data_IF_307748536915
#
_entry.id   IF_307748536915
#
_cell.length_a   1.000
_cell.length_b   1.000
_cell.length_c   1.000
_cell.angle_alpha   90.00
_cell.angle_beta   90.00
_cell.angle_gamma   90.00
#
_symmetry.space_group_name_H-M   'P 1'
#
loop_
_entity.id
_entity.type
_entity.pdbx_description
1 polymer ?
#
# COMPACT_ATOMS: atom_id res chain seq x y z
N UNK A 1 -22.98 23.76 -4.25
CA UNK A 1 -22.61 23.75 -6.01
C UNK A 1 -21.82 22.92 -6.24
N UNK A 2 -21.94 21.96 -7.74
CA UNK A 2 -21.28 21.10 -7.91
C UNK A 2 -19.79 21.54 -7.80
N UNK A 3 -19.38 22.67 -7.72
CA UNK A 3 -18.09 23.23 -7.69
C UNK A 3 -16.69 22.86 -7.37
N UNK A 4 -17.22 21.64 -6.45
CA UNK A 4 -15.75 20.99 -6.19
C UNK A 4 -15.55 18.93 -6.33
N UNK A 5 -15.56 19.19 -7.90
CA UNK A 5 -15.08 18.08 -8.42
C UNK A 5 -13.41 17.55 -7.98
N UNK A 6 -13.71 17.24 -6.23
CA UNK A 6 -12.15 16.45 -6.22
C UNK A 6 -11.89 16.03 -7.29
N UNK A 7 -10.61 15.90 -7.46
CA UNK A 7 -10.08 14.85 -8.31
C UNK A 7 -9.98 13.61 -7.78
N UNK A 8 -10.46 12.19 -8.04
CA UNK A 8 -10.59 11.23 -7.31
C UNK A 8 -9.58 10.15 -7.61
N UNK A 9 -8.19 11.18 -7.93
CA UNK A 9 -6.78 10.64 -7.96
C UNK A 9 -6.26 10.79 -6.43
N UNK A 10 -7.05 10.68 -5.88
CA UNK A 10 -6.05 10.71 -4.07
C UNK A 10 -6.13 9.53 -3.70
N UNK A 11 -5.77 9.49 -2.61
CA UNK A 11 -5.64 8.52 -1.23
C UNK A 11 -6.06 8.28 -0.30
N UNK A 12 -7.69 7.91 -0.14
CA UNK A 12 -8.06 7.49 1.08
C UNK A 12 -7.48 6.82 2.26
N UNK A 13 -7.27 7.24 3.05
CA UNK A 13 -6.46 6.85 4.26
C UNK A 13 -7.46 6.74 5.34
N UNK A 14 -7.60 5.23 6.16
CA UNK A 14 -8.71 4.99 7.19
C UNK A 14 -7.80 4.07 8.15
N UNK A 15 -7.32 4.30 9.90
CA UNK A 15 -7.59 3.02 10.60
C UNK A 15 -8.62 3.02 11.39
N UNK A 16 -9.29 2.08 10.98
CA UNK A 16 -10.59 1.14 11.67
C UNK A 16 -9.89 1.32 13.41
N UNK A 17 -11.08 1.45 13.97
CA UNK A 17 -10.96 1.19 15.60
C UNK A 17 -10.72 -1.04 15.79
N UNK A 18 -11.42 -1.63 14.35
CA UNK A 18 -11.20 -2.79 14.80
C UNK A 18 -10.66 -3.45 13.21
N UNK A 19 -12.00 -4.31 13.14
CA UNK A 19 -11.11 -5.31 11.70
C UNK A 19 -12.54 -5.43 11.05
N UNK A 20 -13.42 -4.51 11.25
CA UNK A 20 -14.98 -4.47 10.04
C UNK A 20 -14.73 -2.68 9.71
N UNK A 21 -15.02 -2.82 8.07
CA UNK A 21 -14.37 -1.92 7.22
C UNK A 21 -16.15 -1.42 7.12
N UNK A 22 -17.22 -1.80 7.57
CA UNK A 22 -18.23 -0.74 7.42
C UNK A 22 -18.54 0.28 8.95
N UNK A 23 -17.56 0.06 10.05
CA UNK A 23 -17.51 0.41 11.08
C UNK A 23 -17.82 1.88 10.94
N UNK A 24 -18.24 2.60 11.36
CA UNK A 24 -18.34 4.49 11.55
C UNK A 24 -17.27 5.07 12.57
N UNK A 25 -16.54 3.91 13.39
CA UNK A 25 -15.42 4.42 14.25
C UNK A 25 -14.34 3.75 13.60
N UNK A 26 -13.21 5.47 13.74
CA UNK A 26 -12.16 5.09 13.23
C UNK A 26 -11.14 5.56 14.23
N UNK A 27 -9.69 5.43 14.41
CA UNK A 27 -8.77 6.49 15.35
C UNK A 27 -8.45 7.15 14.27
N UNK A 28 -7.89 7.48 13.42
CA UNK A 28 -7.40 8.67 12.56
C UNK A 28 -7.49 8.30 11.06
N UNK A 29 -7.93 9.55 9.82
CA UNK A 29 -8.51 9.30 8.37
C UNK A 29 -8.26 10.58 7.72
N UNK A 30 -7.51 9.97 6.81
CA UNK A 30 -6.77 11.00 5.71
C UNK A 30 -7.12 11.32 4.32
N UNK A 31 -7.79 12.04 3.84
CA UNK A 31 -7.64 12.47 1.96
C UNK A 31 -6.28 12.98 1.83
N UNK A 32 -5.53 11.73 1.01
CA UNK A 32 -4.63 12.93 0.47
C UNK A 32 -4.55 13.05 -0.84
N UNK A 33 -4.34 14.37 -0.89
CA UNK A 33 -4.20 14.96 -2.86
C UNK A 33 -3.07 15.64 -3.12
N UNK A 34 -3.07 15.93 -3.94
CA UNK A 34 -1.54 16.48 -4.25
C UNK A 34 -0.70 15.59 -5.28
N UNK A 35 0.45 15.90 -5.82
CA UNK A 35 1.39 15.44 -7.00
C UNK A 35 1.84 14.01 -6.16
N UNK A 36 2.07 13.04 -7.13
CA UNK A 36 2.62 11.55 -6.63
C UNK A 36 3.45 11.59 -5.83
N UNK A 37 4.75 12.60 -5.38
CA UNK A 37 5.51 12.49 -4.65
C UNK A 37 4.53 12.69 -3.23
N UNK A 38 4.14 13.76 -2.91
CA UNK A 38 3.10 13.89 -1.76
C UNK A 38 2.36 12.90 -1.51
N UNK A 39 1.26 12.26 -2.48
CA UNK A 39 0.42 11.56 -2.04
C UNK A 39 1.43 10.28 -1.63
N UNK A 40 2.75 9.96 -2.64
CA UNK A 40 3.33 8.85 -1.63
C UNK A 40 4.11 8.69 -0.32
N UNK A 41 4.47 10.15 -0.23
CA UNK A 41 5.29 10.70 1.41
C UNK A 41 4.04 10.48 2.27
N UNK A 42 3.32 11.22 1.98
CA UNK A 42 1.59 11.12 3.14
C UNK A 42 1.01 9.94 3.39
N UNK A 43 1.25 9.23 2.59
CA UNK A 43 0.63 7.57 2.37
C UNK A 43 1.38 6.44 3.49
N UNK A 44 2.69 6.84 3.03
CA UNK A 44 3.68 5.96 4.08
C UNK A 44 3.28 6.91 5.37
N UNK A 45 3.63 8.18 5.35
CA UNK A 45 3.74 8.22 6.85
C UNK A 45 2.38 8.24 7.80
N UNK A 46 1.39 8.08 7.15
CA UNK A 46 0.18 7.86 7.50
C UNK A 46 -0.06 5.75 8.30
N UNK A 47 0.87 5.18 7.41
CA UNK A 47 0.88 3.57 7.49
C UNK A 47 1.48 4.01 8.86
N UNK A 48 3.08 4.17 8.77
CA UNK A 48 3.96 4.56 9.82
C UNK A 48 2.95 4.95 10.90
N UNK A 49 2.67 6.14 11.15
CA UNK A 49 2.32 6.53 12.39
C UNK A 49 0.98 5.92 12.78
N UNK A 50 0.09 4.81 12.14
CA UNK A 50 -1.11 3.92 12.61
C UNK A 50 -0.41 2.55 12.96
N UNK A 51 0.62 2.48 12.29
CA UNK A 51 1.25 0.70 12.47
C UNK A 51 1.73 0.52 14.00
N UNK A 52 1.49 -0.32 14.69
CA UNK A 52 2.25 -0.66 15.84
C UNK A 52 3.48 -0.82 15.65
N UNK A 53 3.78 -0.60 17.25
CA UNK A 53 5.53 -0.74 17.34
C UNK A 53 6.01 -1.95 18.38
N UNK A 54 6.27 -2.82 17.69
CA UNK A 54 6.29 -4.02 18.51
C UNK A 54 7.70 -4.05 19.33
N UNK A 55 7.88 -4.34 20.85
CA UNK A 55 8.98 -4.76 21.39
C UNK A 55 9.53 -5.64 21.33
N UNK A 56 10.08 -6.64 20.54
CA UNK A 56 10.82 -7.74 20.16
C UNK A 56 12.10 -7.41 21.54
N UNK A 57 11.38 -8.90 22.42
CA UNK A 57 12.88 -8.66 23.80
C UNK A 57 14.04 -8.49 23.58
N UNK A 58 14.78 -7.60 22.91
CA UNK A 58 15.81 -6.01 23.34
C UNK A 58 15.81 -5.47 23.82
N UNK A 59 16.90 -5.09 24.43
CA UNK A 59 17.24 -3.88 25.20
C UNK A 59 16.29 -2.41 25.15
N UNK A 60 15.65 -2.10 26.44
CA UNK A 60 14.76 -1.58 26.53
C UNK A 60 15.05 0.05 26.09
N UNK A 61 16.51 0.30 25.42
CA UNK A 61 16.49 1.21 24.50
C UNK A 61 16.74 1.13 22.61
N UNK A 62 16.11 -0.33 22.87
CA UNK A 62 16.05 -0.16 21.40
C UNK A 62 14.66 0.35 20.57
N UNK A 63 14.78 0.87 19.84
CA UNK A 63 13.53 1.55 18.54
C UNK A 63 12.46 0.32 18.31
N UNK A 64 11.30 0.48 18.73
CA UNK A 64 10.12 -0.34 18.44
C UNK A 64 10.28 -0.80 16.39
N UNK A 65 10.05 -2.22 16.86
CA UNK A 65 10.13 -2.96 15.36
C UNK A 65 8.67 -2.69 15.02
N UNK A 66 8.13 -2.16 13.56
CA UNK A 66 6.97 -1.96 13.18
C UNK A 66 5.91 -3.46 12.78
N UNK A 67 5.05 -3.70 13.11
CA UNK A 67 3.99 -4.93 12.44
C UNK A 67 4.13 -4.90 11.24
N UNK A 68 4.91 -3.69 10.13
CA UNK A 68 5.31 -4.63 9.27
C UNK A 68 6.37 -3.55 8.60
N UNK A 69 7.16 -4.54 7.83
CA UNK A 69 8.37 -3.86 7.27
C UNK A 69 8.19 -2.48 6.49
N UNK A 70 8.79 -1.55 6.91
CA UNK A 70 8.53 -0.52 6.33
C UNK A 70 8.77 -0.38 4.67
N UNK A 71 10.01 -0.68 4.50
CA UNK A 71 10.70 -1.35 3.36
C UNK A 71 9.20 -1.59 1.90
N UNK A 72 8.61 -2.43 2.71
CA UNK A 72 7.48 -3.47 2.00
C UNK A 72 5.91 -2.88 1.57
N UNK A 73 5.32 -1.98 2.93
CA UNK A 73 4.52 -1.06 2.33
C UNK A 73 4.83 -0.11 1.90
N UNK A 74 6.23 0.38 1.57
CA UNK A 74 6.43 1.90 0.91
C UNK A 74 6.17 1.11 -0.67
N UNK A 75 6.58 0.24 -0.93
CA UNK A 75 6.83 -0.57 -2.74
C UNK A 75 5.15 -1.01 -2.66
N UNK A 76 4.44 -1.23 -1.82
CA UNK A 76 3.25 -1.13 -1.91
C UNK A 76 2.56 -0.15 -2.59
N UNK A 77 2.72 1.02 -1.85
CA UNK A 77 2.25 2.02 -2.12
C UNK A 77 2.67 2.53 -3.16
N UNK A 78 3.93 2.89 -3.74
CA UNK A 78 4.52 3.25 -4.52
C UNK A 78 3.47 2.23 -6.01
N UNK A 79 3.43 0.94 -5.60
CA UNK A 79 3.19 0.14 -6.75
C UNK A 79 1.32 0.39 -6.86
N UNK A 80 0.71 0.45 -6.30
CA UNK A 80 -0.42 1.54 -6.07
C UNK A 80 -0.68 2.42 -6.74
N UNK A 81 0.13 3.33 -6.70
CA UNK A 81 0.36 5.01 -7.27
C UNK A 81 0.41 4.90 -8.58
N UNK A 82 1.77 3.66 -9.03
CA UNK A 82 2.06 3.68 -10.61
C UNK A 82 1.48 2.64 -11.39
N UNK A 83 0.60 1.48 -10.74
CA UNK A 83 0.07 0.61 -11.35
C UNK A 83 -1.28 0.97 -11.72
N UNK A 84 -1.49 2.21 -11.17
CA UNK A 84 -2.90 2.53 -10.56
C UNK A 84 -3.73 2.81 -12.27
N UNK A 85 -4.87 1.89 -12.51
CA UNK A 85 -5.86 2.54 -13.47
C UNK A 85 -6.79 3.68 -13.52
N UNK A 86 -5.49 4.48 -14.40
CA UNK A 86 -6.31 6.10 -14.61
C UNK A 86 -7.46 6.63 -15.33
N UNK A 87 -8.19 5.09 -15.77
CA UNK A 87 -9.72 5.38 -16.74
C UNK A 87 -10.86 4.89 -15.38
N UNK A 88 -10.36 4.36 -14.72
CA UNK A 88 -11.17 4.23 -13.31
C UNK A 88 -11.47 4.99 -12.36
N UNK A 89 -12.59 6.38 -12.19
CA UNK A 89 -12.58 7.19 -11.33
C UNK A 89 -12.87 6.44 -10.00
N UNK A 90 -12.14 6.19 -8.99
CA UNK A 90 -11.62 5.49 -8.02
C UNK A 90 -10.83 5.65 -6.61
N UNK A 91 -10.60 6.30 -5.86
CA UNK A 91 -10.24 6.62 -4.89
C UNK A 91 -8.75 5.28 -4.80
N UNK A 92 -7.41 5.55 -5.03
CA UNK A 92 -6.13 4.48 -3.71
C UNK A 92 -6.87 4.43 -2.48
N UNK A 93 -7.05 3.05 -1.89
CA UNK A 93 -7.31 3.11 -0.69
C UNK A 93 -6.19 2.62 0.46
N UNK A 94 -5.97 3.35 1.46
CA UNK A 94 -5.01 2.49 2.72
C UNK A 94 -5.90 2.28 3.57
N UNK A 95 -6.17 1.13 4.04
CA UNK A 95 -7.02 0.60 5.14
C UNK A 95 -5.93 -0.10 6.33
N UNK A 96 -6.15 0.73 7.39
CA UNK A 96 -5.10 -0.52 8.49
C UNK A 96 -6.47 -0.80 9.48
N UNK A 97 -6.22 -1.75 9.89
CA UNK A 97 -6.95 -2.72 10.91
C UNK A 97 -6.52 -3.18 12.11
N UNK A 98 -7.08 -3.74 13.11
CA UNK A 98 -6.22 -4.45 13.93
C UNK A 98 -5.37 -5.50 14.08
N UNK A 99 -5.89 -6.11 12.61
CA UNK A 99 -5.07 -7.68 12.56
C UNK A 99 -4.40 -7.53 10.94
N UNK A 100 -4.87 -6.00 10.10
CA UNK A 100 -4.24 -5.92 8.61
C UNK A 100 -3.90 -4.73 8.00
N UNK A 101 -3.19 -4.74 7.41
CA UNK A 101 -2.97 -3.47 6.63
C UNK A 101 -3.55 -3.59 5.14
N UNK A 102 -4.57 -2.94 4.49
CA UNK A 102 -5.01 -3.28 2.99
C UNK A 102 -4.88 -1.95 2.22
N UNK A 103 -3.59 -2.21 0.75
CA UNK A 103 -3.78 -1.24 0.16
C UNK A 103 -4.45 -1.74 -1.29
N UNK A 104 -5.51 -0.72 -1.48
CA UNK A 104 -6.29 -1.05 -2.63
C UNK A 104 -6.25 -0.25 -3.78
N UNK A 105 -5.37 -0.51 -5.03
CA UNK A 105 -5.53 0.36 -6.08
C UNK A 105 -6.33 -0.04 -6.97
N UNK A 106 -7.47 0.87 -7.86
CA UNK A 106 -8.44 0.95 -9.16
C UNK A 106 -7.63 -0.17 -10.18
N UNK A 107 -7.57 -1.00 -10.69
CA UNK A 107 -7.46 -1.53 -11.60
C UNK A 107 -7.45 -3.56 -11.83
N UNK A 108 -7.04 -4.33 -12.74
CA UNK A 108 -6.61 -5.83 -12.37
C UNK A 108 -5.00 -5.53 -12.72
N UNK A 109 -4.60 -7.04 -12.51
CA UNK A 109 -3.26 -7.34 -13.11
C UNK A 109 -3.41 -7.11 -14.36
N UNK A 110 -2.27 -7.18 -14.96
CA UNK A 110 -2.41 -7.08 -17.05
C UNK A 110 -2.37 -8.73 -17.74
N UNK A 111 -3.54 -9.20 -18.12
CA UNK A 111 -3.78 -10.57 -18.40
C UNK A 111 -3.04 -11.15 -18.69
N UNK A 112 -1.40 -11.14 -18.90
CA UNK A 112 -0.08 -11.91 -18.74
C UNK A 112 0.61 -11.81 -17.73
N UNK A 113 -0.12 -11.50 -16.02
CA UNK A 113 0.37 -11.63 -14.50
C UNK A 113 -1.10 -12.13 -14.09
N UNK A 114 -0.54 -13.21 -13.34
CA UNK A 114 -1.11 -13.79 -12.29
C UNK A 114 -0.65 -13.42 -10.96
N UNK A 115 -1.91 -13.78 -10.20
CA UNK A 115 -1.30 -13.88 -8.77
C UNK A 115 0.13 -14.66 -8.25
N UNK A 116 -0.07 -15.72 -9.12
CA UNK A 116 0.87 -16.87 -9.23
C UNK A 116 2.12 -16.65 -9.56
N UNK A 117 2.15 -15.79 -10.57
CA UNK A 117 3.28 -14.97 -11.38
C UNK A 117 3.71 -14.02 -11.57
N UNK A 118 3.27 -13.16 -10.50
CA UNK A 118 4.04 -11.48 -10.38
C UNK A 118 5.15 -11.29 -9.38
N UNK A 119 5.60 -12.73 -9.14
CA UNK A 119 6.84 -13.13 -8.11
C UNK A 119 7.67 -12.50 -9.28
N UNK A 120 7.70 -13.32 -10.48
CA UNK A 120 8.35 -13.00 -11.51
C UNK A 120 8.96 -11.65 -11.69
N UNK A 121 8.53 -10.70 -11.51
CA UNK A 121 8.87 -9.17 -11.68
C UNK A 121 8.94 -8.60 -12.85
N UNK A 122 7.29 -9.23 -13.74
CA UNK A 122 7.37 -8.88 -14.90
C UNK A 122 6.39 -7.15 -15.15
N UNK A 123 7.13 -6.52 -15.43
CA UNK A 123 7.21 -4.97 -15.41
C UNK A 123 6.70 -4.64 -16.39
N UNK A 124 4.77 -4.24 -16.82
CA UNK A 124 3.94 -3.80 -17.34
C UNK A 124 3.58 -2.39 -17.05
N UNK A 125 4.47 -1.63 -17.57
CA UNK A 125 4.20 0.13 -17.22
C UNK A 125 3.12 0.52 -18.23
N UNK A 126 1.99 0.69 -17.32
CA UNK A 126 0.58 1.41 -17.70
C UNK A 126 0.93 2.73 -18.03
N UNK A 127 1.47 3.70 -17.68
CA UNK A 127 2.02 5.12 -17.64
C UNK A 127 2.89 4.98 -18.31
N UNK A 128 3.89 5.73 -19.35
CA UNK A 128 5.57 5.57 -19.19
C UNK A 128 5.86 6.84 -18.93
N UNK A 129 4.92 8.01 -18.14
CA UNK A 129 5.34 9.65 -17.96
C UNK A 129 5.01 9.12 -16.12
N UNK A 130 4.29 8.40 -15.99
CA UNK A 130 4.10 7.96 -14.53
C UNK A 130 5.82 7.55 -13.97
N UNK A 131 5.84 6.30 -14.52
CA UNK A 131 7.12 5.43 -14.27
C UNK A 131 8.65 6.31 -15.04
N UNK A 132 8.32 7.29 -15.63
CA UNK A 132 9.58 8.13 -15.76
C UNK A 132 10.08 8.85 -14.39
N UNK A 133 9.07 8.86 -13.46
CA UNK A 133 9.29 9.50 -12.34
C UNK A 133 10.19 9.12 -10.87
N UNK A 134 9.17 7.77 -10.66
CA UNK A 134 9.97 7.17 -9.94
C UNK A 134 10.91 6.72 -10.51
N UNK A 135 12.10 6.71 -10.95
CA UNK A 135 13.50 6.11 -11.42
C UNK A 135 14.36 7.40 -10.99
N UNK A 136 13.59 8.58 -11.28
CA UNK A 136 14.17 10.06 -11.06
C UNK A 136 14.35 10.12 -9.95
N UNK A 137 13.68 9.57 -8.97
CA UNK A 137 13.24 10.06 -7.52
C UNK A 137 14.07 9.02 -6.68
N UNK A 138 14.65 8.96 -5.78
CA UNK A 138 15.31 8.26 -4.94
C UNK A 138 14.65 7.95 -3.67
N UNK A 139 13.82 8.59 -3.29
CA UNK A 139 12.68 8.73 -2.45
C UNK A 139 11.86 7.38 -2.86
N UNK A 140 11.29 6.94 -4.05
CA UNK A 140 10.29 5.88 -4.27
C UNK A 140 11.18 4.63 -4.30
N UNK A 141 12.61 5.03 -4.41
CA UNK A 141 13.25 3.52 -4.34
C UNK A 141 12.93 2.48 -5.34
N UNK A 142 12.30 3.12 -6.35
CA UNK A 142 12.03 2.40 -7.70
C UNK A 142 12.82 1.58 -8.90
N UNK A 143 12.83 1.00 -8.95
CA UNK A 143 13.96 0.37 -9.91
C UNK A 143 13.38 0.00 -11.69
N UNK A 144 12.19 0.08 -11.79
CA UNK A 144 11.95 -0.46 -12.90
C UNK A 144 12.37 -1.42 -13.49
N UNK A 145 12.88 -2.56 -12.70
CA UNK A 145 13.11 -3.46 -13.21
C UNK A 145 12.64 -4.67 -12.79
N UNK A 146 11.33 -4.73 -12.48
CA UNK A 146 10.30 -5.87 -11.81
C UNK A 146 10.97 -6.49 -10.83
N UNK A 147 12.07 -5.77 -9.84
CA UNK A 147 12.89 -5.76 -8.46
C UNK A 147 11.76 -5.98 -7.30
N UNK A 148 10.68 -5.27 -7.48
CA UNK A 148 9.76 -4.17 -6.63
C UNK A 148 9.03 -5.46 -5.55
N UNK A 149 8.21 -5.76 -6.41
CA UNK A 149 7.55 -7.20 -6.00
C UNK A 149 7.90 -8.63 -5.19
N UNK A 150 9.28 -8.92 -5.73
CA UNK A 150 10.09 -9.83 -5.12
C UNK A 150 10.57 -9.33 -4.22
N UNK A 151 11.14 -8.09 -3.61
CA UNK A 151 11.60 -7.50 -2.59
C UNK A 151 10.58 -7.07 -1.66
N UNK A 152 9.39 -6.98 -1.73
CA UNK A 152 8.07 -7.00 -0.86
C UNK A 152 7.76 -8.28 -0.09
N UNK A 153 7.79 -9.05 -1.04
CA UNK A 153 7.75 -10.89 -0.63
C UNK A 153 9.25 -10.95 0.37
N UNK A 154 9.90 -10.95 -0.21
CA UNK A 154 11.31 -11.34 0.81
C UNK A 154 11.28 -10.83 2.10
N UNK A 155 11.05 -9.74 2.17
CA UNK A 155 10.86 -8.98 3.29
C UNK A 155 9.84 -9.24 4.63
N UNK A 156 8.94 -9.48 3.72
CA UNK A 156 7.34 -9.85 4.71
C UNK A 156 7.70 -11.19 5.22
N UNK A 157 8.55 -12.28 4.28
CA UNK A 157 9.32 -13.39 4.85
C UNK A 157 9.64 -13.55 6.00
N UNK A 158 10.93 -12.90 5.93
CA UNK A 158 12.28 -12.30 6.62
C UNK A 158 11.97 -11.86 8.15
N UNK A 159 10.44 -11.31 8.25
CA UNK A 159 10.36 -10.30 9.24
C UNK A 159 8.63 -11.18 10.18
N UNK A 160 8.22 -12.35 9.02
CA UNK A 160 7.32 -13.46 9.60
C UNK A 160 5.91 -13.11 9.80
N UNK A 161 5.56 -11.63 8.44
CA UNK A 161 4.58 -11.03 7.97
C UNK A 161 3.99 -12.34 6.81
N UNK A 162 2.71 -12.37 7.08
CA UNK A 162 1.83 -12.64 5.96
C UNK A 162 1.46 -11.81 5.17
N UNK A 163 1.78 -12.24 3.72
CA UNK A 163 1.06 -11.19 2.39
C UNK A 163 0.57 -11.63 1.55
N UNK A 164 -0.97 -11.05 1.46
CA UNK A 164 -1.47 -11.76 0.24
C UNK A 164 -1.50 -10.95 -0.71
N UNK A 165 -2.01 -11.28 -2.21
CA UNK A 165 -1.83 -10.07 -3.18
C UNK A 165 -3.41 -10.91 -3.86
N UNK A 166 -3.85 -10.03 -3.93
CA UNK A 166 -5.27 -10.30 -4.92
C UNK A 166 -5.95 -9.63 -6.02
N UNK A 167 -5.78 -9.94 -7.10
CA UNK A 167 -6.67 -9.23 -8.00
C UNK A 167 -8.14 -9.85 -7.91
N UNK A 168 -8.50 -8.74 -7.53
CA UNK A 168 -10.60 -9.02 -7.64
C UNK A 168 -10.58 -8.35 -9.09
N UNK A 169 -10.94 -9.43 -9.95
CA UNK A 169 -11.49 -8.64 -11.47
C UNK A 169 -12.82 -8.41 -11.42
N UNK A 170 -13.95 -8.60 -10.49
CA UNK A 170 -15.16 -8.25 -10.34
C UNK A 170 -15.45 -6.80 -9.94
N UNK A 171 -14.84 -6.52 -8.88
CA UNK A 171 -14.34 -5.07 -8.45
C UNK A 171 -13.63 -4.16 -9.06
N UNK A 172 -12.84 -4.80 -9.72
CA UNK A 172 -12.20 -4.25 -11.30
C UNK A 172 -10.68 -3.63 -9.70
N UNK A 173 -10.31 -4.25 -8.82
CA UNK A 173 -9.34 -3.52 -8.09
C UNK A 173 -8.19 -4.95 -7.61
N UNK A 174 -6.84 -3.84 -7.51
CA UNK A 174 -5.59 -4.73 -6.99
C UNK A 174 -5.46 -4.52 -5.56
N UNK A 175 -5.40 -5.43 -4.58
CA UNK A 175 -5.27 -5.37 -3.71
C UNK A 175 -4.14 -6.24 -2.94
N UNK A 176 -3.29 -5.10 -1.85
CA UNK A 176 -1.76 -5.95 -1.12
C UNK A 176 -2.64 -5.62 0.23
N UNK A 177 -2.22 -7.25 0.96
CA UNK A 177 -2.82 -7.06 2.27
C UNK A 177 -1.54 -7.91 2.93
N UNK A 178 -1.37 -7.10 4.48
CA UNK A 178 -0.37 -7.64 5.23
C UNK A 178 -0.94 -7.89 6.50
N UNK A 179 -0.96 -9.00 7.21
CA UNK A 179 -1.80 -9.79 8.22
C UNK A 179 -0.69 -9.38 9.42
N UNK A 180 -1.46 -8.69 10.07
CA UNK A 180 -0.79 -8.58 11.67
C UNK A 180 -1.26 -9.12 12.93
N UNK A 181 -0.25 -9.31 13.92
CA UNK A 181 -0.62 -10.12 15.18
C UNK A 181 -1.67 -9.55 15.48
N UNK A 182 -2.58 -10.06 15.92
CA UNK A 182 -3.87 -9.32 16.46
C UNK A 182 -3.57 -9.18 17.97
N UNK A 183 -4.08 -7.89 18.37
CA UNK A 183 -3.90 -7.39 20.02
C UNK A 183 -4.39 -8.81 20.74
N UNK A 184 -3.79 -9.72 21.42
CA UNK A 184 -4.36 -10.38 22.50
C UNK A 184 -4.64 -8.79 23.55
N UNK A 185 -5.76 -8.58 23.61
CA UNK A 185 -6.36 -7.85 24.59
C UNK A 185 -6.41 -8.34 26.17
#
# INVERSE_FOLDING_TARGET
SPERVKPQFVIKATYYKGNDIYSDEYKDSETIDGRFIEQFEYGVSFIRRNLRGLQKNRNINAPPILETPKEAFMEAVANAIVHRDYFINTPIFINVFKNRLEIISPGILPNTITEDNIWYGVHIGRNPAILSFPERNKKFRYSGRGSGVPRMIRLCRESDVKLDMVNDMDKQVFKVVFHMIPDEG
#
